data_IF_569481424325
#
_entry.id   IF_569481424325
#
_cell.length_a   1.000
_cell.length_b   1.000
_cell.length_c   1.000
_cell.angle_alpha   90.00
_cell.angle_beta   90.00
_cell.angle_gamma   90.00
#
_symmetry.space_group_name_H-M   'P 1'
#
loop_
_entity.id
_entity.type
_entity.pdbx_description
1 polymer ?
#
# COMPACT_ATOMS: atom_id res chain seq x y z
N UNK A 1 18.16 -11.50 -0.48
CA UNK A 1 17.63 -12.04 0.65
C UNK A 1 16.67 -12.99 0.01
N UNK A 2 16.47 -14.33 -0.11
CA UNK A 2 14.94 -15.33 -0.38
C UNK A 2 14.55 -15.94 1.02
N UNK A 3 13.03 -15.44 0.66
CA UNK A 3 12.04 -15.82 1.78
C UNK A 3 10.88 -16.68 0.48
N UNK A 4 11.56 -18.01 1.25
CA UNK A 4 10.13 -19.01 0.20
C UNK A 4 9.38 -20.08 0.94
N UNK A 5 8.56 -20.37 0.44
CA UNK A 5 8.04 -21.68 0.95
C UNK A 5 7.52 -21.60 2.82
N UNK A 6 7.18 -20.52 3.39
CA UNK A 6 7.19 -20.15 4.73
C UNK A 6 5.52 -20.20 4.86
N UNK A 7 5.53 -20.32 6.05
CA UNK A 7 4.10 -20.02 6.67
C UNK A 7 4.30 -19.79 8.35
N UNK A 8 4.04 -18.01 8.24
CA UNK A 8 3.82 -17.48 9.33
C UNK A 8 2.10 -17.07 9.84
N UNK A 9 2.20 -17.55 11.34
CA UNK A 9 0.99 -17.29 12.09
C UNK A 9 0.80 -16.73 13.42
N UNK A 10 0.17 -15.31 13.61
CA UNK A 10 -0.26 -15.24 15.11
C UNK A 10 0.91 -14.31 15.60
N UNK A 11 1.72 -13.34 14.35
CA UNK A 11 2.17 -12.66 14.81
C UNK A 11 2.12 -11.42 15.29
N UNK A 12 1.84 -10.95 16.47
CA UNK A 12 1.54 -9.42 16.65
C UNK A 12 2.22 -8.41 16.27
N UNK A 13 2.64 -8.73 15.26
CA UNK A 13 3.48 -7.24 14.62
C UNK A 13 3.59 -8.03 12.93
N UNK A 14 4.31 -8.40 12.61
CA UNK A 14 4.52 -9.09 11.15
C UNK A 14 4.47 -9.90 10.99
N UNK A 15 4.23 -10.94 10.03
CA UNK A 15 4.23 -12.76 10.20
C UNK A 15 5.32 -12.88 8.88
N UNK A 16 5.81 -12.00 7.87
CA UNK A 16 6.86 -12.17 7.18
C UNK A 16 7.54 -10.53 7.25
N UNK A 17 8.54 -10.11 8.06
CA UNK A 17 8.81 -9.23 7.73
C UNK A 17 10.24 -8.76 6.90
N UNK A 18 10.33 -8.16 6.48
CA UNK A 18 11.82 -7.90 5.19
C UNK A 18 11.78 -6.09 5.30
N UNK A 19 12.71 -5.76 6.53
CA UNK A 19 13.19 -4.35 6.42
C UNK A 19 14.47 -3.59 6.35
N UNK A 20 14.97 -2.58 5.65
CA UNK A 20 15.89 -1.73 5.69
C UNK A 20 16.71 -2.89 5.32
N UNK A 21 16.72 -3.56 3.86
CA UNK A 21 17.00 -4.85 2.92
C UNK A 21 17.32 -4.43 1.67
N UNK A 22 17.88 -4.67 0.93
CA UNK A 22 18.13 -4.57 -0.80
C UNK A 22 17.79 -6.51 -1.21
N UNK A 23 17.57 -6.39 -2.17
CA UNK A 23 17.96 -7.35 -3.59
C UNK A 23 16.77 -8.27 -2.84
N UNK A 24 15.86 -8.41 -2.65
CA UNK A 24 14.75 -9.23 -2.20
C UNK A 24 13.36 -9.72 -2.82
N UNK A 25 13.58 -10.78 -2.13
CA UNK A 25 12.32 -12.23 -3.22
C UNK A 25 11.60 -12.68 -2.02
N UNK A 26 10.44 -12.26 -1.84
CA UNK A 26 9.68 -13.17 -0.91
C UNK A 26 8.08 -13.74 -1.89
N UNK A 27 8.66 -14.79 -1.76
CA UNK A 27 7.43 -15.68 -2.59
C UNK A 27 6.98 -17.37 -1.90
N UNK A 28 6.06 -17.71 -2.32
CA UNK A 28 5.48 -18.97 -2.91
C UNK A 28 5.14 -19.03 -0.64
N UNK A 29 4.65 -17.61 -0.20
CA UNK A 29 4.66 -17.54 1.53
C UNK A 29 3.16 -17.81 2.05
N UNK A 30 3.04 -18.50 2.78
CA UNK A 30 1.53 -18.07 3.66
C UNK A 30 1.91 -17.29 5.14
N UNK A 31 1.16 -15.92 4.68
CA UNK A 31 0.77 -15.33 5.80
C UNK A 31 -0.43 -15.48 6.46
N UNK A 32 -1.10 -15.33 7.74
CA UNK A 32 -2.18 -15.55 7.91
C UNK A 32 -2.63 -15.23 9.65
N UNK A 33 -3.57 -14.75 10.39
CA UNK A 33 -3.95 -14.09 11.60
C UNK A 33 -2.81 -13.31 12.17
N UNK A 34 -1.80 -12.87 11.47
CA UNK A 34 -1.32 -11.91 12.23
C UNK A 34 -1.61 -10.23 12.36
N UNK A 35 -0.82 -9.37 12.77
CA UNK A 35 -1.27 -7.65 12.45
C UNK A 35 -1.49 -7.70 11.30
N UNK A 36 -0.11 -7.60 10.83
CA UNK A 36 0.51 -7.65 9.41
C UNK A 36 1.46 -9.15 8.64
N UNK A 37 0.73 -9.27 7.53
CA UNK A 37 1.01 -10.20 6.80
C UNK A 37 2.25 -10.41 6.25
N UNK A 38 2.98 -9.73 5.50
CA UNK A 38 3.36 -9.17 4.85
C UNK A 38 4.15 -8.07 4.59
N UNK A 39 5.63 -7.25 5.29
CA UNK A 39 6.05 -5.74 5.20
C UNK A 39 7.31 -5.78 4.67
N UNK A 40 7.31 -5.27 3.57
CA UNK A 40 8.60 -4.30 3.06
C UNK A 40 8.99 -2.82 3.58
N UNK A 41 9.61 -2.80 4.52
CA UNK A 41 9.85 -1.66 5.11
C UNK A 41 11.43 -1.24 4.90
N UNK A 42 11.12 0.36 4.62
CA UNK A 42 12.74 1.15 3.74
C UNK A 42 13.72 0.52 3.07
N UNK A 43 12.94 -0.59 1.97
CA UNK A 43 13.76 -1.27 1.57
C UNK A 43 14.24 -1.06 -0.46
N UNK A 44 15.01 -1.40 -0.77
CA UNK A 44 15.57 -0.92 -2.37
C UNK A 44 15.43 -2.50 -3.06
N UNK A 45 14.64 -2.83 -4.09
CA UNK A 45 14.38 -3.52 -5.16
C UNK A 45 14.15 -4.96 -4.10
N UNK A 46 12.47 -5.31 -4.31
CA UNK A 46 11.89 -6.47 -4.15
C UNK A 46 10.50 -7.12 -4.64
N UNK A 47 11.00 -7.99 -5.33
CA UNK A 47 9.69 -9.03 -5.60
C UNK A 47 8.86 -9.79 -4.46
N UNK A 48 7.61 -9.08 -4.31
CA UNK A 48 6.65 -10.12 -3.36
C UNK A 48 5.57 -10.99 -4.09
N UNK A 49 5.79 -12.18 -4.49
CA UNK A 49 4.54 -12.67 -5.22
C UNK A 49 4.59 -14.04 -4.76
N UNK A 50 3.21 -14.66 -5.32
CA UNK A 50 2.78 -16.37 -5.60
C UNK A 50 2.15 -16.47 -3.99
N UNK A 51 2.18 -15.08 -3.25
CA UNK A 51 1.98 -15.43 -1.58
C UNK A 51 0.02 -15.50 -1.15
N UNK A 52 0.28 -15.65 -0.47
CA UNK A 52 -1.53 -15.95 0.14
C UNK A 52 -1.26 -15.05 1.62
N UNK A 53 -1.75 -14.49 1.38
CA UNK A 53 -2.04 -12.99 2.81
C UNK A 53 -3.39 -13.01 3.04
N UNK A 54 -3.74 -13.64 4.37
CA UNK A 54 -5.14 -13.67 4.66
C UNK A 54 -5.49 -13.60 5.97
N UNK A 55 -6.91 -13.08 6.06
CA UNK A 55 -6.66 -13.04 7.84
C UNK A 55 -6.07 -12.54 8.76
N UNK A 56 -5.12 -11.56 8.63
CA UNK A 56 -4.46 -10.56 9.09
C UNK A 56 -5.20 -9.28 9.26
N UNK A 57 -4.64 -7.92 10.24
CA UNK A 57 -5.22 -7.22 10.22
C UNK A 57 -4.91 -5.81 9.36
N UNK A 58 -3.62 -6.03 8.30
CA UNK A 58 -3.56 -5.39 6.79
C UNK A 58 -2.15 -6.83 6.84
N UNK A 59 -3.05 -7.08 4.71
CA UNK A 59 -2.15 -8.01 4.34
C UNK A 59 -0.96 -8.23 3.89
N UNK A 60 -0.36 -7.07 2.82
CA UNK A 60 0.29 -6.76 2.68
C UNK A 60 0.93 -5.36 2.59
N UNK A 61 2.02 -4.69 3.11
CA UNK A 61 2.70 -3.36 2.85
C UNK A 61 3.67 -3.07 2.70
N UNK A 62 4.03 -2.39 1.82
CA UNK A 62 5.16 -1.51 1.19
C UNK A 62 5.21 -0.57 1.51
N UNK A 63 6.09 0.13 2.81
CA UNK A 63 6.07 1.42 2.93
C UNK A 63 7.45 1.92 3.56
N UNK A 64 7.49 3.35 4.19
CA UNK A 64 8.94 3.82 4.29
C UNK A 64 8.70 4.65 5.73
N UNK A 65 9.46 4.30 7.23
CA UNK A 65 9.38 5.04 8.07
C UNK A 65 10.55 6.26 8.48
N UNK A 66 10.12 7.08 8.85
CA UNK A 66 11.18 8.40 9.27
C UNK A 66 11.84 7.55 10.12
N UNK A 67 13.15 8.61 10.27
CA UNK A 67 13.90 7.80 11.53
C UNK A 67 14.96 6.81 11.32
N UNK A 68 14.68 5.84 10.37
CA UNK A 68 15.79 4.72 10.87
C UNK A 68 16.78 5.35 9.50
N UNK A 69 18.22 4.23 9.67
CA UNK A 69 19.42 4.49 8.96
C UNK A 69 18.95 4.25 7.08
N UNK A 70 18.59 3.16 6.62
CA UNK A 70 17.67 3.51 5.31
C UNK A 70 16.75 4.26 5.60
N UNK A 71 16.82 5.21 4.41
CA UNK A 71 15.75 6.52 4.13
C UNK A 71 15.01 6.01 2.77
N UNK A 72 15.69 4.99 1.81
CA UNK A 72 14.60 4.67 0.87
C UNK A 72 13.87 3.82 0.90
N UNK A 73 12.68 3.96 0.41
CA UNK A 73 11.49 2.70 0.01
C UNK A 73 11.83 2.62 -1.60
N UNK A 74 12.08 1.97 -2.37
CA UNK A 74 11.53 1.95 -3.90
C UNK A 74 11.73 0.89 -4.31
N UNK A 75 11.32 0.58 -5.88
CA UNK A 75 11.92 -0.62 -6.55
C UNK A 75 10.87 -2.11 -6.13
N UNK A 76 9.57 -1.90 -5.58
CA UNK A 76 9.14 -2.83 -5.28
C UNK A 76 8.31 -3.66 -6.13
N UNK A 77 8.23 -4.32 -6.73
CA UNK A 77 6.79 -5.53 -7.55
C UNK A 77 6.42 -6.25 -6.45
N UNK A 78 5.27 -6.27 -6.48
CA UNK A 78 4.00 -6.93 -5.75
C UNK A 78 3.04 -7.97 -6.66
N UNK A 79 3.35 -8.92 -7.20
CA UNK A 79 2.54 -9.51 -7.77
C UNK A 79 2.01 -10.96 -8.05
N UNK A 80 1.16 -11.30 -8.35
CA UNK A 80 0.31 -12.89 -8.53
C UNK A 80 0.12 -13.38 -7.05
N UNK A 81 -0.15 -12.22 -6.02
CA UNK A 81 -0.81 -12.66 -5.17
C UNK A 81 -1.96 -12.79 -4.86
N UNK A 82 -2.32 -13.70 -4.12
CA UNK A 82 -3.80 -14.05 -2.69
C UNK A 82 -3.65 -13.05 -1.55
N UNK A 83 -4.52 -11.82 -1.62
CA UNK A 83 -4.80 -10.62 -0.60
C UNK A 83 -5.93 -10.49 -0.23
N UNK A 84 -6.38 -11.65 0.41
CA UNK A 84 -7.78 -11.88 0.72
C UNK A 84 -8.00 -12.07 2.01
N UNK A 85 -9.56 -11.14 2.52
CA UNK A 85 -10.07 -11.01 3.37
C UNK A 85 -9.07 -10.69 5.02
N UNK A 86 -8.27 -9.95 4.89
CA UNK A 86 -7.48 -9.02 5.38
C UNK A 86 -8.22 -8.35 6.58
N UNK A 87 -8.87 -9.03 7.40
CA UNK A 87 -10.39 -8.16 8.58
C UNK A 87 -9.54 -8.74 10.25
N UNK A 88 -8.83 -9.20 10.93
CA UNK A 88 -8.22 -9.55 11.97
C UNK A 88 -8.64 -8.20 12.50
N UNK A 89 -8.91 -8.21 14.05
CA UNK A 89 -8.68 -7.20 15.20
C UNK A 89 -7.28 -7.19 15.25
N UNK A 90 -7.17 -5.71 15.29
CA UNK A 90 -5.83 -5.60 15.67
C UNK A 90 -5.05 -5.82 16.79
N UNK A 91 -4.32 -6.73 17.02
CA UNK A 91 -3.84 -7.52 18.47
C UNK A 91 -2.32 -6.77 19.07
N UNK A 92 -1.97 -6.08 18.19
CA UNK A 92 -0.35 -5.26 18.20
C UNK A 92 0.33 -4.61 19.65
N UNK A 93 1.16 -5.19 20.35
CA UNK A 93 1.63 -4.43 21.54
C UNK A 93 0.61 -2.86 21.67
N UNK A 94 0.37 -2.34 22.15
CA UNK A 94 0.38 -1.14 22.64
C UNK A 94 1.05 0.16 22.38
N UNK A 95 1.48 0.93 21.76
CA UNK A 95 2.24 2.04 21.59
C UNK A 95 3.23 2.02 20.00
N UNK A 96 3.40 0.08 19.57
CA UNK A 96 4.21 0.52 18.44
C UNK A 96 3.32 1.28 17.69
N UNK A 97 4.07 1.92 16.32
CA UNK A 97 3.11 1.90 14.90
C UNK A 97 1.66 1.03 14.13
N UNK A 98 2.54 -0.65 14.49
CA UNK A 98 1.43 -1.13 13.52
C UNK A 98 0.16 -1.39 14.61
N UNK A 99 0.28 -0.69 15.81
CA UNK A 99 -1.03 -0.75 16.73
C UNK A 99 -2.21 0.49 16.61
N UNK A 100 -1.82 1.14 15.52
CA UNK A 100 -2.83 1.89 14.68
C UNK A 100 -3.41 1.56 14.26
N UNK A 101 -2.73 0.37 12.93
CA UNK A 101 -3.35 -0.26 11.55
C UNK A 101 -5.12 -0.36 11.46
N UNK A 102 -5.71 0.15 10.96
CA UNK A 102 -7.47 -0.47 11.23
C UNK A 102 -7.32 -1.62 10.73
N UNK A 103 -8.09 -2.62 10.67
CA UNK A 103 -8.55 -4.29 10.28
C UNK A 103 -9.21 -3.75 8.89
N UNK A 104 -8.60 -4.66 7.81
CA UNK A 104 -9.41 -4.43 6.86
C UNK A 104 -8.56 -3.71 5.99
N UNK A 105 -7.40 -3.51 5.39
CA UNK A 105 -6.23 -2.97 4.54
C UNK A 105 -5.66 -4.27 3.88
N UNK A 106 -6.15 -4.23 2.73
CA UNK A 106 -5.47 -5.63 1.59
C UNK A 106 -3.95 -5.47 1.36
N UNK A 107 -3.83 -4.74 0.00
CA UNK A 107 -2.52 -4.04 -0.26
C UNK A 107 -2.64 -2.40 0.39
N UNK A 108 -1.54 -1.85 1.02
CA UNK A 108 -1.42 -0.93 1.37
C UNK A 108 0.12 -0.64 1.00
N UNK A 109 0.39 0.64 0.19
CA UNK A 109 1.37 1.52 -0.33
C UNK A 109 2.01 2.71 0.86
N UNK A 110 2.46 3.12 1.02
CA UNK A 110 3.14 3.87 2.20
C UNK A 110 4.02 4.73 2.00
N UNK A 111 4.45 5.94 1.66
CA UNK A 111 5.68 6.55 1.36
C UNK A 111 6.72 6.05 0.95
N UNK A 112 6.50 5.59 -0.38
CA UNK A 112 7.24 4.46 -1.07
C UNK A 112 7.11 5.02 -2.32
N UNK A 113 8.09 4.47 -3.19
CA UNK A 113 8.56 5.03 -4.35
C UNK A 113 8.94 3.86 -5.91
N UNK A 114 8.25 4.12 -6.75
CA UNK A 114 8.91 3.38 -7.88
C UNK A 114 8.05 1.91 -7.24
N UNK A 115 6.80 1.78 -7.08
CA UNK A 115 6.20 0.40 -6.96
C UNK A 115 4.94 -0.31 -8.24
N UNK A 116 5.09 -0.99 -8.72
CA UNK A 116 4.29 -2.01 -9.54
C UNK A 116 3.72 -2.95 -9.02
N UNK A 117 2.33 -2.77 -8.95
CA UNK A 117 1.50 -4.00 -8.58
C UNK A 117 0.43 -4.38 -9.95
N UNK A 118 1.00 -5.92 -9.65
CA UNK A 118 0.11 -6.52 -10.64
C UNK A 118 -0.29 -7.87 -10.67
N UNK A 119 -0.93 -8.13 -11.67
CA UNK A 119 -1.83 -9.75 -11.52
C UNK A 119 -2.04 -10.39 -10.24
N UNK A 120 -2.51 -9.34 -9.24
CA UNK A 120 -2.92 -10.05 -7.99
C UNK A 120 -4.64 -10.45 -7.75
N UNK A 121 -4.95 -10.71 -7.01
CA UNK A 121 -6.14 -11.25 -6.38
C UNK A 121 -6.33 -10.29 -5.14
N UNK A 122 -7.18 -9.12 -5.33
CA UNK A 122 -7.44 -8.83 -4.03
C UNK A 122 -9.06 -8.53 -3.80
N UNK A 123 -9.48 -9.08 -2.64
CA UNK A 123 -10.50 -9.86 -1.97
C UNK A 123 -11.13 -9.40 -0.63
N UNK A 124 -12.19 -8.58 -0.88
CA UNK A 124 -12.62 -9.28 0.79
C UNK A 124 -12.19 -8.25 2.00
N UNK A 125 -11.17 -7.17 1.60
CA UNK A 125 -10.91 -6.46 2.82
C UNK A 125 -11.46 -5.10 2.97
N UNK A 126 -12.10 -5.11 4.42
CA UNK A 126 -12.88 -4.22 4.61
C UNK A 126 -13.15 -3.02 4.76
N UNK A 127 -11.76 -2.43 4.88
CA UNK A 127 -11.46 -0.91 4.95
C UNK A 127 -11.12 -0.77 3.48
N UNK A 128 -10.41 -1.04 2.97
CA UNK A 128 -9.78 -0.58 1.31
C UNK A 128 -9.03 -2.02 1.23
N UNK A 129 -9.21 -2.47 -0.39
CA UNK A 129 -8.54 -3.88 -0.88
C UNK A 129 -7.67 -3.17 -1.96
N UNK A 130 -7.07 -1.89 -1.73
CA UNK A 130 -5.64 -1.14 -2.35
C UNK A 130 -5.49 0.21 -1.67
N UNK A 131 -4.69 0.66 -0.71
CA UNK A 131 -4.44 2.05 0.06
C UNK A 131 -3.37 2.62 -0.49
N UNK A 132 -3.50 3.43 -1.71
CA UNK A 132 -2.17 4.61 -1.40
C UNK A 132 -1.81 5.67 -0.49
N UNK A 133 -0.99 5.87 0.19
CA UNK A 133 -1.40 6.71 1.18
C UNK A 133 0.19 7.64 1.48
N UNK A 134 0.23 9.04 2.02
CA UNK A 134 1.04 9.84 1.99
C UNK A 134 1.68 9.42 4.04
N UNK A 135 3.11 9.55 4.34
CA UNK A 135 2.76 8.95 5.84
C UNK A 135 2.61 10.57 6.98
N UNK A 136 1.65 11.19 6.07
CA UNK A 136 1.24 12.30 6.73
C UNK A 136 -0.16 11.81 7.27
N UNK A 137 -0.60 11.14 6.68
CA UNK A 137 -2.38 10.72 6.81
C UNK A 137 -2.62 9.66 7.53
N UNK A 138 -1.39 9.51 8.19
CA UNK A 138 -1.80 8.62 9.33
C UNK A 138 -1.64 9.46 10.86
N UNK A 139 -1.84 11.03 10.26
CA UNK A 139 -1.67 12.42 11.41
C UNK A 139 -0.24 12.02 12.22
N UNK A 140 0.74 10.95 12.20
CA UNK A 140 2.30 11.22 12.74
C UNK A 140 2.95 12.39 12.24
N UNK A 141 3.32 12.91 13.33
CA UNK A 141 4.49 13.86 13.09
C UNK A 141 5.78 13.56 12.61
N UNK A 142 6.21 14.09 11.83
CA UNK A 142 7.67 13.61 10.95
C UNK A 142 8.90 14.79 11.78
N UNK A 143 9.65 14.35 12.23
CA UNK A 143 10.47 15.36 12.87
C UNK A 143 12.02 14.92 11.66
N UNK A 144 12.25 13.91 11.19
CA UNK A 144 12.94 13.85 9.98
C UNK A 144 12.95 14.65 8.65
N UNK A 145 14.46 15.35 8.96
CA UNK A 145 14.25 16.66 7.89
C UNK A 145 13.83 15.92 6.28
N UNK A 146 14.63 14.86 6.56
CA UNK A 146 15.51 14.43 5.22
C UNK A 146 14.17 12.65 4.34
N UNK A 147 13.51 12.91 5.16
CA UNK A 147 11.98 12.38 5.35
C UNK A 147 10.96 12.74 3.98
N UNK A 148 10.58 11.82 3.09
CA UNK A 148 10.13 12.25 2.23
C UNK A 148 8.77 11.30 2.49
N UNK A 149 7.29 11.97 2.89
CA UNK A 149 6.88 11.24 3.23
C UNK A 149 5.63 10.84 1.74
N UNK A 150 5.79 11.17 0.74
CA UNK A 150 4.86 10.81 -0.12
C UNK A 150 5.37 9.26 -1.21
N UNK A 151 3.91 9.29 -1.70
CA UNK A 151 4.27 7.58 -2.35
C UNK A 151 4.02 8.79 -4.30
N UNK A 152 5.69 7.82 -4.99
CA UNK A 152 5.57 8.23 -5.73
C UNK A 152 5.45 7.20 -6.95
N UNK A 153 5.59 7.75 -8.40
CA UNK A 153 5.59 6.45 -9.17
C UNK A 153 4.90 4.95 -9.35
N UNK A 154 3.59 5.04 -8.59
CA UNK A 154 3.35 3.41 -8.22
C UNK A 154 2.40 3.57 -9.27
N UNK A 155 2.45 1.91 -9.97
CA UNK A 155 1.57 1.38 -11.31
C UNK A 155 0.79 0.21 -10.40
N UNK A 156 -0.43 0.47 -11.08
CA UNK A 156 -1.61 -0.76 -10.46
C UNK A 156 -2.19 -1.02 -11.83
N UNK A 157 -1.53 -2.42 -11.67
CA UNK A 157 -2.76 -2.83 -13.16
C UNK A 157 -2.95 -4.25 -13.39
N UNK A 158 -3.68 -4.96 -14.15
CA UNK A 158 -4.20 -6.30 -14.83
C UNK A 158 -4.34 -6.99 -13.24
N UNK A 159 -4.79 -6.28 -12.14
CA UNK A 159 -4.84 -7.11 -10.62
C UNK A 159 -6.78 -7.35 -11.35
N UNK A 160 -7.58 -8.07 -10.29
CA UNK A 160 -8.73 -8.53 -10.02
C UNK A 160 -9.01 -8.22 -8.75
N UNK A 161 -9.82 -7.04 -8.86
CA UNK A 161 -11.02 -6.57 -7.73
C UNK A 161 -12.10 -7.40 -7.67
N UNK A 162 -12.52 -7.67 -6.08
CA UNK A 162 -13.40 -7.77 -5.73
C UNK A 162 -14.06 -8.40 -4.35
N UNK A 163 -15.62 -7.72 -3.79
CA UNK A 163 -15.71 -7.69 -2.56
C UNK A 163 -14.83 -6.46 -1.92
N UNK A 164 -15.10 -6.59 -0.55
CA UNK A 164 -14.30 -5.35 0.36
C UNK A 164 -14.80 -4.24 0.45
N UNK A 165 -14.59 -3.43 0.82
CA UNK A 165 -14.65 -1.71 1.36
C UNK A 165 -16.23 -1.90 1.94
N UNK A 166 -16.67 -3.15 2.35
CA UNK A 166 -17.91 -3.03 3.15
C UNK A 166 -18.06 -2.63 4.50
N UNK A 167 -16.95 -2.72 5.10
CA UNK A 167 -16.70 -1.55 6.99
C UNK A 167 -15.74 -1.00 6.73
N UNK A 168 -15.41 0.14 6.59
CA UNK A 168 -14.24 1.09 6.41
C UNK A 168 -14.31 1.59 7.73
N UNK A 169 -13.19 1.15 8.42
CA UNK A 169 -13.11 1.76 9.62
C UNK A 169 -11.36 2.52 9.36
N UNK A 170 -10.84 2.96 10.89
CA UNK A 170 -9.93 3.82 10.83
C UNK A 170 -10.10 5.52 10.14
N UNK A 171 -8.78 6.75 10.31
CA UNK A 171 -9.19 7.16 10.07
C UNK A 171 -9.70 7.75 8.25
N UNK A 172 -9.22 6.59 7.89
CA UNK A 172 -9.01 6.46 6.27
C UNK A 172 -10.73 6.04 6.07
N UNK A 173 -10.93 4.92 6.82
CA UNK A 173 -12.63 4.52 6.85
C UNK A 173 -13.25 5.81 7.41
N UNK A 174 -13.79 6.59 7.94
CA UNK A 174 -14.03 8.08 8.41
C UNK A 174 -14.05 9.03 7.37
N UNK A 175 -12.90 8.74 6.54
CA UNK A 175 -12.98 9.41 5.64
C UNK A 175 -13.65 8.79 3.79
N UNK A 176 -13.51 7.75 3.88
CA UNK A 176 -14.50 6.89 2.94
C UNK A 176 -15.94 7.03 3.57
N UNK A 177 -16.11 6.88 4.07
CA UNK A 177 -17.86 7.21 4.89
C UNK A 177 -18.43 8.33 4.24
N UNK A 178 -17.23 9.85 5.04
CA UNK A 178 -17.76 11.01 4.24
C UNK A 178 -18.48 11.28 3.09
N UNK A 179 -17.51 10.70 2.26
CA UNK A 179 -18.01 10.45 1.38
C UNK A 179 -19.09 9.36 0.40
N UNK A 180 -18.79 8.65 0.91
CA UNK A 180 -19.83 7.15 0.39
C UNK A 180 -20.63 6.84 1.41
N UNK A 181 -20.80 7.14 2.45
CA UNK A 181 -22.00 7.26 3.85
C UNK A 181 -21.20 5.87 4.45
N UNK A 182 -21.17 4.50 3.59
CA UNK A 182 -21.22 3.51 3.76
C UNK A 182 -19.72 2.54 3.60
N UNK A 183 -20.13 2.00 2.41
CA UNK A 183 -19.18 1.58 1.83
C UNK A 183 -17.88 2.02 0.67
N UNK A 184 -16.81 1.83 0.71
CA UNK A 184 -15.90 2.32 0.50
C UNK A 184 -15.63 1.80 -1.20
N UNK A 185 -14.39 2.41 -2.35
CA UNK A 185 -13.78 1.43 -3.70
C UNK A 185 -13.20 1.13 -3.27
N UNK A 186 -12.50 -0.16 -3.96
CA UNK A 186 -11.48 -1.26 -4.25
C UNK A 186 -9.79 -0.70 -4.10
N UNK A 187 -9.54 1.18 -5.22
CA UNK A 187 -8.78 1.74 -4.90
C UNK A 187 -8.82 2.60 -4.02
N UNK A 188 -8.07 3.00 -3.26
CA UNK A 188 -8.52 4.79 -2.13
C UNK A 188 -6.55 5.01 -2.19
N UNK A 189 -6.80 6.44 -2.88
CA UNK A 189 -5.75 7.02 -2.94
C UNK A 189 -6.20 8.19 -2.03
N UNK A 190 -5.14 8.61 -0.98
CA UNK A 190 -5.24 9.45 -0.31
C UNK A 190 -4.71 11.01 -0.59
N UNK A 191 -4.47 11.49 -2.37
CA UNK A 191 -3.83 12.74 -2.77
C UNK A 191 -2.89 13.20 -2.59
N UNK A 192 -1.95 12.78 -1.59
CA UNK A 192 -1.05 13.35 -1.43
C UNK A 192 0.47 13.30 -2.53
N UNK A 193 0.78 14.41 -2.58
CA UNK A 193 2.25 14.27 -4.09
C UNK A 193 3.14 15.32 -3.38
N UNK A 194 4.29 15.07 -3.81
CA UNK A 194 5.14 16.55 -3.60
C UNK A 194 5.30 17.78 -4.40
N UNK A 195 5.17 18.33 -3.32
CA UNK A 195 4.65 19.66 -4.69
C UNK A 195 5.60 20.27 -4.87
N UNK A 196 7.37 19.90 -4.65
CA UNK A 196 8.81 20.33 -4.93
C UNK A 196 8.54 19.61 -6.55
N UNK A 197 7.94 18.59 -6.65
CA UNK A 197 7.95 18.16 -8.34
C UNK A 197 7.08 18.81 -8.84
N UNK A 198 6.19 19.24 -8.90
CA UNK A 198 5.58 20.07 -9.77
C UNK A 198 6.00 21.00 -10.81
N UNK A 199 6.23 20.51 -12.02
CA UNK A 199 6.58 21.64 -13.10
C UNK A 199 4.99 22.24 -13.73
N UNK A 200 5.03 23.26 -14.02
CA UNK A 200 3.63 24.51 -14.54
C UNK A 200 2.79 23.72 -14.49
N UNK A 201 2.63 23.83 -12.97
CA UNK A 201 1.38 23.34 -12.13
C UNK A 201 0.71 22.15 -11.59
N UNK A 202 1.61 21.42 -12.84
CA UNK A 202 1.17 19.62 -12.67
C UNK A 202 2.17 18.58 -12.65
N UNK A 203 1.76 17.99 -11.38
CA UNK A 203 2.97 16.76 -11.31
C UNK A 203 3.13 16.02 -12.71
N UNK A 204 4.44 15.99 -12.81
CA UNK A 204 5.24 15.14 -14.44
C UNK A 204 4.17 13.84 -14.06
N UNK A 205 4.32 12.69 -15.37
CA UNK A 205 3.12 11.54 -15.39
C UNK A 205 4.56 10.92 -14.68
N UNK A 206 5.81 10.82 -14.57
CA UNK A 206 6.87 9.88 -13.99
C UNK A 206 6.81 10.00 -12.55
N UNK A 207 6.16 10.72 -11.82
CA UNK A 207 6.33 10.58 -10.27
C UNK A 207 4.45 10.44 -9.78
N UNK A 208 3.59 10.47 -10.92
CA UNK A 208 1.93 9.99 -10.87
C UNK A 208 2.07 8.60 -10.04
N UNK A 209 0.67 8.54 -10.31
CA UNK A 209 -0.26 7.25 -9.91
C UNK A 209 -0.60 7.21 -11.25
N UNK A 210 -0.34 5.30 -11.69
CA UNK A 210 -1.10 4.79 -13.06
C UNK A 210 -2.13 3.65 -12.15
N UNK A 211 -2.95 3.99 -13.03
CA UNK A 211 -4.33 2.77 -12.47
C UNK A 211 -4.75 2.29 -13.64
N UNK A 212 -4.11 1.00 -14.55
CA UNK A 212 -4.89 0.59 -15.47
C UNK A 212 -5.34 -1.05 -15.85
N UNK A 213 -6.13 -0.90 -16.54
CA UNK A 213 -6.46 -2.71 -16.81
C UNK A 213 -6.92 -3.62 -15.51
N UNK A 214 -7.48 -2.93 -14.51
CA UNK A 214 -7.96 -3.18 -13.23
C UNK A 214 -9.04 -4.11 -13.30
N UNK A 215 -9.83 -4.29 -14.17
CA UNK A 215 -11.28 -4.59 -15.05
C UNK A 215 -12.11 -3.34 -14.07
N UNK A 216 -13.53 -3.95 -13.23
CA UNK A 216 -14.66 -2.97 -12.87
C UNK A 216 -14.32 -2.29 -11.58
N UNK A 217 -12.47 -2.21 -11.40
CA UNK A 217 -11.95 -1.81 -9.91
C UNK A 217 -12.66 -0.67 -9.93
N UNK A 218 -13.09 0.02 -8.66
CA UNK A 218 -13.62 1.32 -8.36
C UNK A 218 -12.48 1.90 -7.89
N UNK A 219 -12.42 3.44 -8.04
CA UNK A 219 -11.36 4.06 -7.62
C UNK A 219 -11.95 5.17 -6.65
N UNK A 220 -11.08 6.11 -5.55
CA UNK A 220 -11.13 7.51 -5.32
C UNK A 220 -9.25 7.92 -4.90
N UNK A 221 -9.55 9.62 -5.53
CA UNK A 221 -8.59 10.30 -4.47
C UNK A 221 -9.86 11.37 -3.84
N UNK A 222 -9.00 10.91 -2.56
CA UNK A 222 -9.82 11.13 -1.31
C UNK A 222 -9.80 12.93 -1.61
N UNK A 223 -8.43 13.55 -1.95
CA UNK A 223 -7.63 14.49 -1.53
C UNK A 223 -8.19 15.30 0.11
N UNK A 224 -7.53 14.33 0.97
CA UNK A 224 -7.39 13.87 2.44
C UNK A 224 -6.48 14.95 3.04
N UNK A 225 -6.22 15.64 2.23
CA UNK A 225 -5.01 16.76 2.92
C UNK A 225 -6.18 17.79 2.62
N UNK A 226 -6.75 18.38 2.25
CA UNK A 226 -8.09 19.18 1.95
C UNK A 226 -8.94 19.06 3.33
N UNK A 227 -9.06 18.21 3.43
CA UNK A 227 -10.54 17.09 4.51
C UNK A 227 -9.89 17.66 5.90
N UNK A 228 -8.63 17.06 5.88
CA UNK A 228 -8.05 17.60 7.00
C UNK A 228 -7.80 19.05 7.60
N UNK A 229 -7.99 19.46 6.54
CA UNK A 229 -7.77 21.26 6.31
C UNK A 229 -9.10 22.01 7.05
N UNK A 230 -10.22 20.90 7.01
CA UNK A 230 -11.47 21.39 6.55
C UNK A 230 -11.72 22.19 5.30
N UNK A 231 -10.91 21.83 4.20
CA UNK A 231 -11.55 22.70 3.45
C UNK A 231 -12.37 21.71 2.40
N UNK A 232 -13.12 22.26 1.32
CA UNK A 232 -13.59 21.43 0.50
C UNK A 232 -12.55 20.60 -0.59
N UNK A 233 -12.46 19.61 -0.04
CA UNK A 233 -12.23 18.20 -1.27
C UNK A 233 -12.35 18.48 -2.63
N UNK A 234 -11.16 17.99 -3.23
CA UNK A 234 -11.52 17.80 -4.78
C UNK A 234 -11.32 16.07 -4.92
N UNK A 235 -12.21 15.57 -4.83
CA UNK A 235 -12.61 14.30 -4.44
C UNK A 235 -12.71 13.71 -6.20
N UNK A 236 -11.89 13.18 -6.69
CA UNK A 236 -11.65 12.21 -8.36
C UNK A 236 -12.11 10.87 -7.99
N UNK A 237 -13.30 10.40 -8.97
CA UNK A 237 -13.22 8.67 -8.93
C UNK A 237 -13.45 8.50 -9.95
N UNK A 238 -12.98 9.28 -11.40
CA UNK A 238 -12.56 8.76 -12.74
C UNK A 238 -11.48 8.46 -12.75
N UNK A 239 -10.38 7.39 -13.70
CA UNK A 239 -9.06 7.37 -14.06
C UNK A 239 -8.92 7.68 -15.29
N UNK A 240 -9.13 8.57 -15.37
CA UNK A 240 -8.75 9.42 -16.96
C UNK A 240 -7.46 10.19 -16.64
N UNK A 241 -7.07 10.73 -15.60
CA UNK A 241 -5.99 11.56 -15.02
C UNK A 241 -4.96 10.07 -14.56
N UNK A 242 -5.24 9.10 -14.18
CA UNK A 242 -4.48 8.03 -13.73
C UNK A 242 -4.23 6.95 -15.20
N UNK A 243 -3.72 7.21 -15.92
CA UNK A 243 -3.66 6.04 -17.56
C UNK A 243 -2.21 6.32 -17.82
N UNK A 244 -1.59 7.31 -17.52
CA UNK A 244 -0.17 6.87 -17.85
C UNK A 244 0.40 6.17 -18.04
N UNK A 245 1.26 5.53 -19.04
CA UNK A 245 2.12 4.23 -19.02
C UNK A 245 3.58 4.29 -18.47
N UNK A 246 3.60 3.42 -17.81
CA UNK A 246 5.23 2.99 -17.28
C UNK A 246 5.69 2.13 -17.79
N UNK A 247 7.00 1.42 -18.05
CA UNK A 247 7.95 0.77 -18.05
C UNK A 247 7.88 -0.11 -16.74
N UNK A 248 7.76 -1.57 -17.12
CA UNK A 248 7.86 -2.21 -16.02
C UNK A 248 9.53 -2.33 -15.20
N UNK A 249 8.81 -2.62 -13.52
CA UNK A 249 10.25 -2.31 -12.81
C UNK A 249 11.14 -3.86 -13.09
N UNK A 250 12.48 -3.48 -13.12
CA UNK A 250 13.44 -4.83 -13.32
C UNK A 250 13.20 -5.81 -12.38
N UNK A 251 13.16 -6.81 -12.79
CA UNK A 251 13.32 -8.09 -11.68
C UNK A 251 14.22 -8.40 -10.90
N UNK A 252 14.10 -8.80 -9.83
CA UNK A 252 15.00 -8.90 -8.66
C UNK A 252 15.58 -10.51 -8.88
N UNK A 253 16.98 -9.78 -9.28
CA UNK A 253 17.87 -11.52 -9.24
C UNK A 253 18.42 -11.79 -8.72
N UNK A 254 18.86 -12.94 -7.77
CA UNK A 254 19.33 -13.43 -6.90
C UNK A 254 20.24 -14.49 -7.55
N UNK A 255 21.69 -14.04 -7.50
CA UNK A 255 22.63 -15.38 -8.16
C UNK A 255 22.33 -16.63 -7.12
N UNK A 256 21.74 -17.96 -8.01
CA UNK A 256 21.61 -19.14 -7.12
C UNK A 256 20.16 -19.33 -7.18
N UNK A 257 19.06 -18.26 -7.28
CA UNK A 257 17.79 -18.17 -6.81
C UNK A 257 16.94 -18.86 -8.65
N UNK A 258 16.20 -19.73 -8.70
CA UNK A 258 15.46 -19.88 -9.91
C UNK A 258 14.14 -19.52 -9.78
#
# INVERSE_FOLDING_TARGET
MLIEGCTAIGASDTGIYVGQSENIIVRNNVAKMNVTGIEVENSIGADVYGNLSTDNTGGVLVFKLPNLPKKESRQCRVFDNRIIANNRENFAKPGTLVSGLPPGGGLILMATDEVEVFGNEIADNDTANLAIIGFRSIRRKVKDKDFDPYCEAIHIHDNTFSGGGTNPVGDLGKAIKAIFGRNGPDIVYDGSFDPKKVVDGRLPDEYGISIRNNGDASFVNLDLAAMMAGEKPNVVMDLADYQAHFDPLPEIRIEGVR
#
